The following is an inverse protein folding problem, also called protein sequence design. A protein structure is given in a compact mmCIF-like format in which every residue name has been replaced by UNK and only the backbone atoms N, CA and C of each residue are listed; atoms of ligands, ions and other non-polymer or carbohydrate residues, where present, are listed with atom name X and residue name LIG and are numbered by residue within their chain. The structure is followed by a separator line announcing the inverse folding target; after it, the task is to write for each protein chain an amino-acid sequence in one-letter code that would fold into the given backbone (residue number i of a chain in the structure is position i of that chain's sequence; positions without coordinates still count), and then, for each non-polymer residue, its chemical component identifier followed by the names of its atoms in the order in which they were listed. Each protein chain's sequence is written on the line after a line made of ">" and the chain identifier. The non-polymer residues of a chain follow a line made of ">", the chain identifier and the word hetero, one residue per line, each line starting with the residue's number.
data_IF_588268491441
#
_entry.id   IF_588268491441
#
_cell.length_a   1.000
_cell.length_b   1.000
_cell.length_c   1.000
_cell.angle_alpha   90.00
_cell.angle_beta   90.00
_cell.angle_gamma   90.00
#
_symmetry.space_group_name_H-M   'P 1'
#
loop_
_entity.id
_entity.type
_entity.pdbx_description
1 polymer ?
#
# COMPACT_ATOMS: atom_id res chain seq x y z
N UNK A 1 5.66 -25.16 -33.56
CA UNK A 1 6.13 -24.50 -32.33
C UNK A 1 4.88 -24.32 -31.53
N UNK A 2 5.19 -25.25 -30.42
CA UNK A 2 3.44 -25.32 -29.46
C UNK A 2 3.74 -24.13 -28.46
N UNK A 3 3.18 -22.93 -28.78
CA UNK A 3 3.00 -22.37 -26.86
C UNK A 3 2.14 -23.20 -26.02
N UNK A 4 2.89 -23.39 -25.33
CA UNK A 4 2.62 -24.15 -24.21
C UNK A 4 1.61 -22.86 -23.43
N UNK A 5 0.87 -22.63 -23.03
CA UNK A 5 0.08 -21.91 -21.84
C UNK A 5 1.00 -21.73 -21.01
N UNK A 6 1.48 -20.52 -20.64
CA UNK A 6 2.31 -20.26 -20.07
C UNK A 6 1.30 -20.47 -18.56
N UNK A 7 1.64 -21.12 -17.60
CA UNK A 7 1.05 -21.61 -16.36
C UNK A 7 0.75 -20.28 -15.60
N UNK A 8 -0.74 -19.92 -14.98
CA UNK A 8 -0.89 -18.74 -14.42
C UNK A 8 0.15 -17.71 -13.61
N UNK A 9 0.68 -19.21 -12.97
CA UNK A 9 1.54 -18.69 -11.87
C UNK A 9 3.18 -18.11 -12.23
N UNK A 10 3.27 -18.42 -13.72
CA UNK A 10 4.21 -17.88 -14.61
C UNK A 10 3.99 -16.65 -15.38
N UNK A 11 2.69 -16.96 -15.68
CA UNK A 11 2.01 -15.41 -16.29
C UNK A 11 2.12 -14.11 -15.05
N UNK A 12 1.46 -14.19 -14.39
CA UNK A 12 2.01 -13.41 -13.21
C UNK A 12 3.30 -12.91 -12.70
N UNK A 13 4.41 -14.08 -12.76
CA UNK A 13 5.70 -13.71 -12.57
C UNK A 13 6.49 -12.75 -13.50
N UNK A 14 5.52 -13.26 -14.95
CA UNK A 14 6.46 -12.24 -15.77
C UNK A 14 5.97 -10.79 -15.76
N UNK A 15 4.81 -10.66 -15.39
CA UNK A 15 4.08 -9.48 -15.40
C UNK A 15 4.95 -8.74 -14.31
N UNK A 16 5.11 -9.27 -13.34
CA UNK A 16 5.85 -8.55 -12.32
C UNK A 16 7.42 -8.24 -12.73
N UNK A 17 7.97 -9.18 -13.21
CA UNK A 17 9.45 -8.68 -13.96
C UNK A 17 9.18 -7.95 -14.48
N UNK A 18 7.87 -7.82 -15.79
CA UNK A 18 8.16 -6.48 -16.25
C UNK A 18 8.38 -5.22 -15.66
N UNK A 19 6.96 -5.32 -14.85
CA UNK A 19 6.87 -3.95 -13.75
C UNK A 19 8.33 -3.66 -12.94
N UNK A 20 9.27 -4.69 -12.37
CA UNK A 20 10.19 -4.25 -11.68
C UNK A 20 11.42 -3.56 -13.01
N UNK A 21 11.29 -4.01 -14.17
CA UNK A 21 11.97 -3.51 -15.22
C UNK A 21 11.75 -2.45 -15.85
N UNK A 22 10.50 -1.74 -14.92
CA UNK A 22 9.87 -0.67 -15.37
C UNK A 22 9.32 -0.53 -16.72
N UNK A 23 8.68 -1.82 -17.28
CA UNK A 23 8.50 -1.55 -18.53
C UNK A 23 6.69 -1.86 -18.69
N UNK A 24 5.64 -1.29 -17.87
CA UNK A 24 4.68 -0.79 -17.60
C UNK A 24 3.79 -0.83 -18.66
N UNK A 25 4.26 -0.54 -19.92
CA UNK A 25 3.08 -0.82 -21.47
C UNK A 25 3.22 -2.04 -21.76
N UNK A 26 4.28 -2.87 -21.61
CA UNK A 26 4.36 -4.44 -21.82
C UNK A 26 3.13 -4.99 -20.77
N UNK A 27 3.62 -5.20 -19.83
CA UNK A 27 3.22 -5.31 -18.60
C UNK A 27 1.19 -5.08 -18.42
N UNK A 28 1.08 -4.03 -19.16
CA UNK A 28 -0.18 -3.54 -18.80
C UNK A 28 -1.30 -4.41 -20.22
N UNK A 29 -0.13 -4.57 -21.52
CA UNK A 29 -1.07 -5.14 -22.47
C UNK A 29 -0.90 -6.85 -22.17
N UNK A 30 -0.10 -7.35 -21.56
CA UNK A 30 -0.40 -8.92 -20.69
C UNK A 30 -1.38 -8.82 -19.92
N UNK A 31 -1.73 -7.85 -18.66
CA UNK A 31 -2.57 -8.04 -17.83
C UNK A 31 -3.59 -7.69 -18.42
N UNK A 32 -4.44 -6.72 -19.59
CA UNK A 32 -5.25 -6.60 -20.33
C UNK A 32 -5.17 -8.03 -21.08
N UNK A 33 -4.73 -8.43 -21.71
CA UNK A 33 -5.34 -10.68 -22.39
C UNK A 33 -5.68 -11.31 -21.17
N UNK A 34 -4.38 -11.15 -20.20
CA UNK A 34 -4.80 -12.00 -19.16
C UNK A 34 -6.29 -11.85 -18.39
N UNK A 35 -7.05 -10.86 -18.08
CA UNK A 35 -8.21 -9.94 -17.75
C UNK A 35 -9.67 -10.55 -18.70
N UNK A 36 -9.03 -10.66 -19.87
CA UNK A 36 -9.98 -11.34 -21.14
C UNK A 36 -10.26 -12.50 -21.12
N UNK A 37 -9.22 -13.70 -20.67
CA UNK A 37 -8.77 -15.10 -20.59
C UNK A 37 -10.11 -15.31 -19.04
N UNK A 38 -9.55 -13.68 -17.98
CA UNK A 38 -9.77 -14.45 -16.62
C UNK A 38 -10.10 -13.31 -16.08
N UNK A 39 -11.84 -13.07 -16.62
CA UNK A 39 -11.86 -11.76 -15.62
C UNK A 39 -12.24 -11.65 -14.06
N UNK A 40 -12.37 -12.50 -13.39
CA UNK A 40 -12.79 -12.58 -12.52
C UNK A 40 -11.20 -12.56 -11.37
N UNK A 41 -10.27 -13.08 -12.22
CA UNK A 41 -8.61 -12.94 -11.21
C UNK A 41 -8.40 -11.41 -10.68
N UNK A 42 -8.84 -11.40 -9.72
CA UNK A 42 -8.37 -10.30 -8.75
C UNK A 42 -7.12 -9.94 -8.68
N UNK A 43 -5.77 -11.15 -8.52
CA UNK A 43 -4.87 -10.76 -8.71
C UNK A 43 -3.60 -9.75 -9.84
N UNK A 44 -5.05 -10.07 -11.10
CA UNK A 44 -4.72 -8.60 -11.98
C UNK A 44 -5.02 -7.76 -11.86
N UNK A 45 -6.25 -7.39 -11.09
CA UNK A 45 -6.46 -6.03 -10.48
C UNK A 45 -5.03 -5.11 -9.91
N UNK A 46 -4.77 -6.26 -8.46
CA UNK A 46 -3.49 -5.49 -7.69
C UNK A 46 -2.81 -5.16 -9.08
N UNK A 47 -1.93 -6.35 -9.61
CA UNK A 47 -0.60 -5.63 -10.07
C UNK A 47 -0.71 -4.42 -10.94
N UNK A 48 -2.50 -3.62 -11.62
CA UNK A 48 -2.50 -2.70 -12.41
C UNK A 48 -2.67 -1.41 -11.51
N UNK A 49 -3.01 -2.27 -10.29
CA UNK A 49 -3.05 -0.72 -9.29
C UNK A 49 -1.44 -0.61 -9.16
N UNK A 50 -0.28 -1.82 -8.54
CA UNK A 50 1.02 -1.52 -8.88
C UNK A 50 1.36 -0.71 -9.72
N UNK A 51 0.88 -1.36 -10.80
CA UNK A 51 1.42 0.01 -12.49
C UNK A 51 0.71 1.49 -12.08
N UNK A 52 0.19 1.19 -12.00
CA UNK A 52 -0.88 2.68 -11.62
C UNK A 52 -0.17 3.63 -10.37
N UNK A 53 0.16 3.01 -9.53
CA UNK A 53 0.91 3.66 -8.32
C UNK A 53 2.07 4.36 -9.06
N UNK A 54 3.22 3.63 -9.39
CA UNK A 54 4.30 3.85 -10.27
C UNK A 54 4.58 4.81 -11.15
N UNK A 55 3.25 4.30 -11.74
CA UNK A 55 2.92 5.74 -13.00
C UNK A 55 2.28 7.04 -12.43
N UNK A 56 1.97 7.30 -11.45
CA UNK A 56 1.60 8.43 -10.59
C UNK A 56 0.01 8.39 -10.78
N UNK A 57 -0.77 7.99 -11.33
CA UNK A 57 -2.06 7.50 -11.65
C UNK A 57 -2.96 6.92 -10.67
N UNK A 58 -2.70 7.83 -9.36
CA UNK A 58 -3.45 7.40 -8.42
C UNK A 58 -5.12 6.92 -8.23
N UNK A 59 -5.55 7.91 -8.84
CA UNK A 59 -7.04 7.74 -9.34
C UNK A 59 -7.36 6.15 -9.96
N UNK A 60 -6.51 5.96 -10.64
CA UNK A 60 -6.73 4.41 -11.20
C UNK A 60 -6.30 3.37 -10.33
N UNK A 61 -5.06 3.47 -9.69
CA UNK A 61 -4.48 2.52 -8.91
C UNK A 61 -5.95 2.44 -7.74
N UNK A 62 -6.40 3.47 -6.93
CA UNK A 62 -7.41 3.55 -5.85
C UNK A 62 -8.61 2.94 -6.51
N UNK A 63 -9.23 3.31 -7.93
CA UNK A 63 -10.46 2.44 -8.38
C UNK A 63 -9.76 0.54 -8.18
N UNK A 64 -8.98 0.32 -8.48
CA UNK A 64 -8.53 -1.09 -8.81
C UNK A 64 -7.85 -1.56 -7.10
N UNK A 65 -7.62 -1.07 -6.41
CA UNK A 65 -7.69 -1.53 -5.09
C UNK A 65 -8.32 -1.54 -4.22
N UNK A 66 -10.05 -1.05 -4.59
CA UNK A 66 -10.88 -0.87 -3.86
C UNK A 66 -11.83 -2.01 -4.12
N UNK A 67 -11.32 -2.78 -5.65
CA UNK A 67 -11.95 -3.61 -6.39
C UNK A 67 -11.71 -5.18 -5.10
N UNK A 68 -9.91 -4.67 -4.95
CA UNK A 68 -9.28 -6.44 -4.71
C UNK A 68 -9.35 -5.68 -3.31
N UNK A 69 -9.55 -5.43 -2.71
CA UNK A 69 -9.93 -4.75 -1.35
C UNK A 69 -11.55 -5.39 -0.76
N UNK A 70 -12.78 -5.47 -1.76
CA UNK A 70 -13.63 -5.88 -1.55
C UNK A 70 -13.82 -7.22 -1.39
N UNK A 71 -12.69 -8.25 -2.62
CA UNK A 71 -12.73 -9.75 -2.58
C UNK A 71 -11.38 -10.35 -1.31
N UNK A 72 -11.03 -9.25 -1.07
CA UNK A 72 -9.64 -10.16 0.08
C UNK A 72 -9.56 -9.12 1.06
N UNK A 73 -9.69 -9.71 1.96
CA UNK A 73 -9.73 -9.42 3.52
C UNK A 73 -8.10 -9.51 3.89
N UNK A 74 -7.01 -8.59 3.52
CA UNK A 74 -5.74 -8.71 3.70
C UNK A 74 -5.45 -7.19 3.92
N UNK A 75 -4.33 -7.08 5.10
CA UNK A 75 -3.78 -5.83 5.36
C UNK A 75 -3.17 -4.97 4.67
N UNK A 76 -2.20 -5.85 3.98
CA UNK A 76 -1.20 -4.97 2.62
C UNK A 76 -2.48 -4.49 1.49
N UNK A 77 -3.26 -4.98 1.19
CA UNK A 77 -4.16 -4.37 0.37
C UNK A 77 -4.43 -3.12 1.19
N UNK A 78 -5.08 -3.00 1.95
CA UNK A 78 -5.90 -1.61 3.14
C UNK A 78 -4.61 -0.65 3.29
N UNK A 79 -3.38 -1.03 2.92
CA UNK A 79 -2.25 -0.75 3.62
C UNK A 79 -1.50 0.08 2.21
N UNK A 80 -2.01 -0.29 0.97
CA UNK A 80 -1.52 0.01 -0.56
C UNK A 80 -2.83 1.01 -0.96
N UNK A 81 -3.78 0.63 -0.42
CA UNK A 81 -5.16 2.04 -0.69
C UNK A 81 -4.97 2.61 0.04
N UNK A 82 -4.30 2.86 1.15
CA UNK A 82 -4.23 4.00 2.13
C UNK A 82 -3.29 5.01 1.41
N UNK A 83 -1.88 4.43 1.14
CA UNK A 83 -0.78 4.88 0.07
C UNK A 83 -1.37 5.65 -0.90
N UNK A 84 -1.97 5.09 -1.82
CA UNK A 84 -2.46 5.74 -2.58
C UNK A 84 -3.60 6.85 -2.83
N UNK A 85 -4.59 6.65 -1.74
CA UNK A 85 -5.38 7.75 -1.35
C UNK A 85 -4.61 8.69 -0.19
N UNK A 86 -3.73 8.87 0.11
CA UNK A 86 -2.41 9.70 0.93
C UNK A 86 -1.79 10.31 -0.41
N UNK A 87 -1.38 9.43 -1.65
CA UNK A 87 -0.58 10.14 -3.04
C UNK A 87 -1.91 10.99 -3.62
N UNK A 88 -2.91 10.99 -3.55
CA UNK A 88 -4.19 11.48 -4.50
C UNK A 88 -4.40 12.48 -3.36
N UNK A 89 -4.26 12.78 -2.15
CA UNK A 89 -4.47 13.96 -1.40
C UNK A 89 -5.81 13.61 -0.67
N UNK A 90 -6.39 12.41 -0.42
CA UNK A 90 -7.86 11.77 0.30
C UNK A 90 -7.56 11.60 1.70
N UNK A 91 -6.86 12.67 2.35
CA UNK A 91 -6.36 12.02 4.03
C UNK A 91 -6.91 11.43 4.50
N UNK A 92 -8.39 11.71 5.04
CA UNK A 92 -9.61 10.87 6.04
C UNK A 92 -9.73 9.61 5.36
N UNK A 93 -9.76 9.53 3.86
CA UNK A 93 -9.77 8.08 3.56
C UNK A 93 -7.81 7.29 3.67
N UNK A 94 -7.47 7.96 3.56
CA UNK A 94 -6.43 7.05 3.62
C UNK A 94 -5.91 7.09 5.38
N UNK A 95 -6.29 7.74 5.90
CA UNK A 95 -6.64 7.13 7.58
C UNK A 95 -7.27 6.01 7.71
N UNK A 96 -8.37 6.11 7.36
CA UNK A 96 -9.52 5.01 7.16
C UNK A 96 -9.09 3.67 7.52
N UNK A 97 -8.62 3.79 6.07
CA UNK A 97 -7.81 2.35 5.70
C UNK A 97 -6.52 2.55 5.85
N UNK A 98 -5.76 2.90 6.29
CA UNK A 98 -4.46 2.25 7.63
C UNK A 98 -4.95 1.71 8.53
N UNK A 99 -6.05 1.92 9.30
CA UNK A 99 -7.08 1.83 10.52
C UNK A 99 -7.22 0.39 10.47
N UNK A 100 -8.04 0.23 8.56
CA UNK A 100 -8.24 -1.26 8.59
C UNK A 100 -7.49 -1.78 8.14
N UNK A 101 -6.41 -2.03 7.62
CA UNK A 101 -4.94 -2.45 7.88
C UNK A 101 -4.46 -2.96 9.57
N UNK A 102 -4.68 -2.31 10.27
CA UNK A 102 -4.16 -2.33 11.64
C UNK A 102 -5.10 -3.30 12.16
N UNK A 103 -6.46 -3.22 12.02
CA UNK A 103 -7.94 -4.12 12.60
C UNK A 103 -7.35 -5.25 11.33
N UNK A 104 -6.81 -5.41 10.76
CA UNK A 104 -6.29 -6.92 10.41
C UNK A 104 -5.22 -7.50 10.73
N UNK A 105 -4.37 -6.59 11.21
CA UNK A 105 -2.97 -6.87 11.12
C UNK A 105 -2.45 -5.95 12.51
N UNK A 106 -2.96 -6.14 13.81
CA UNK A 106 -2.37 -5.30 15.05
C UNK A 106 -0.86 -5.11 14.95
N UNK A 107 -0.05 -5.67 14.74
CA UNK A 107 1.52 -6.02 14.36
C UNK A 107 1.92 -4.99 13.65
N UNK A 108 1.41 -4.74 12.55
CA UNK A 108 1.86 -3.76 11.11
C UNK A 108 2.23 -2.63 11.07
N UNK A 109 3.55 -2.54 12.42
CA UNK A 109 4.10 -1.39 12.03
C UNK A 109 3.98 -0.25 10.81
N UNK A 110 4.42 -0.76 9.52
CA UNK A 110 4.45 0.77 8.89
C UNK A 110 2.52 1.49 8.75
N UNK A 111 1.88 0.63 9.25
CA UNK A 111 0.68 1.31 9.37
C UNK A 111 0.62 2.56 10.46
N UNK A 112 1.20 2.17 11.77
CA UNK A 112 1.30 3.32 13.08
C UNK A 112 2.33 4.23 12.74
N UNK A 113 3.15 3.94 11.97
CA UNK A 113 4.46 4.85 11.24
C UNK A 113 3.76 6.34 10.53
N UNK A 114 2.96 5.40 9.18
CA UNK A 114 2.55 6.13 8.83
C UNK A 114 1.15 7.01 9.54
N UNK A 115 0.03 6.46 10.24
CA UNK A 115 -0.91 7.52 10.66
C UNK A 115 -0.38 8.58 12.00
N UNK A 116 0.95 8.03 12.67
CA UNK A 116 1.35 9.13 13.48
C UNK A 116 1.54 10.09 12.57
N UNK A 117 2.47 10.00 11.23
CA UNK A 117 3.32 11.49 10.38
C UNK A 117 2.06 12.34 9.71
N UNK A 118 0.71 11.40 9.30
CA UNK A 118 -0.08 11.87 8.95
C UNK A 118 -1.18 12.86 9.99
N UNK A 119 -1.19 12.02 11.58
CA UNK A 119 -1.69 13.25 12.36
C UNK A 119 -0.71 14.05 12.78
N UNK A 120 0.66 14.30 12.50
CA UNK A 120 1.20 14.88 12.58
C UNK A 120 1.32 16.40 11.78
N UNK A 121 0.90 15.85 10.36
CA UNK A 121 0.90 16.99 9.10
C UNK A 121 -0.07 17.83 9.44
N UNK A 122 -1.50 16.94 9.98
CA UNK A 122 -1.97 17.80 10.32
C UNK A 122 -2.35 18.33 11.75
N UNK A 123 -1.06 18.41 12.30
CA UNK A 123 -0.72 19.07 13.58
C UNK A 123 -2.13 18.71 14.72
N UNK A 124 -1.97 17.67 14.86
CA UNK A 124 -2.89 16.91 15.63
C UNK A 124 -2.14 15.74 16.59
N UNK A 125 -1.21 17.00 17.17
CA UNK A 125 0.29 16.30 18.07
C UNK A 125 -0.45 15.05 19.28
N UNK A 126 -1.58 14.91 19.73
CA UNK A 126 -2.00 13.90 20.54
C UNK A 126 -1.61 12.59 19.82
N UNK A 127 -3.10 12.62 18.89
CA UNK A 127 -3.01 11.14 18.02
C UNK A 127 -1.99 10.99 17.87
N UNK A 128 -0.65 11.57 16.74
CA UNK A 128 0.58 11.76 16.01
C UNK A 128 1.36 11.07 17.25
N UNK A 129 1.54 11.18 18.88
CA UNK A 129 2.29 10.30 19.77
C UNK A 129 1.34 9.23 19.96
N UNK A 130 0.30 8.72 20.28
CA UNK A 130 -0.59 7.48 20.39
C UNK A 130 -0.05 6.59 19.63
N UNK A 131 0.24 7.18 18.24
CA UNK A 131 0.54 6.18 16.93
C UNK A 131 2.00 6.09 16.76
N UNK A 132 2.88 6.73 17.21
CA UNK A 132 4.35 6.76 17.65
C UNK A 132 4.74 5.56 18.59
N UNK A 133 4.06 5.98 19.85
CA UNK A 133 4.33 5.28 21.12
C UNK A 133 3.87 3.62 20.85
N UNK A 134 2.79 3.41 20.07
CA UNK A 134 2.14 2.16 19.93
C UNK A 134 3.45 1.38 18.66
N UNK A 135 3.66 2.33 17.79
CA UNK A 135 4.72 1.81 17.08
C UNK A 135 5.96 1.25 18.14
N UNK A 136 6.47 2.05 18.79
CA UNK A 136 7.26 1.65 19.83
C UNK A 136 7.57 0.30 20.48
N UNK A 137 6.69 0.07 20.62
CA UNK A 137 6.01 -0.93 21.36
C UNK A 137 6.40 -2.56 20.27
N UNK A 138 6.42 -2.42 18.86
CA UNK A 138 6.47 -3.23 18.26
C UNK A 138 8.00 -3.92 18.46
N UNK A 139 7.99 -5.17 18.02
CA UNK A 139 9.45 -5.68 17.62
C UNK A 139 9.94 -5.02 16.43
N UNK A 140 10.20 -4.21 16.36
CA UNK A 140 11.16 -3.63 14.77
C UNK A 140 12.57 -2.82 14.88
N UNK A 141 13.29 -3.18 14.23
CA UNK A 141 14.61 -2.41 14.23
C UNK A 141 14.72 -1.48 15.04
N UNK A 142 16.20 -1.56 15.59
CA UNK A 142 16.60 -0.08 16.57
C UNK A 142 16.44 0.90 16.21
N UNK A 143 17.15 1.42 14.84
CA UNK A 143 17.71 2.22 13.97
C UNK A 143 15.98 2.97 13.63
N UNK A 144 14.83 2.32 13.52
CA UNK A 144 13.65 2.54 13.19
C UNK A 144 13.05 3.21 14.38
N UNK A 145 13.16 2.62 16.01
CA UNK A 145 12.44 3.43 16.85
C UNK A 145 13.74 4.48 17.21
N UNK A 146 14.62 4.51 17.49
CA UNK A 146 15.10 5.41 17.47
C UNK A 146 15.02 6.72 16.27
N UNK A 147 14.62 6.86 15.39
CA UNK A 147 14.04 7.88 14.35
C UNK A 147 12.74 8.20 14.94
N UNK A 148 11.60 7.84 15.58
CA UNK A 148 10.57 7.80 15.90
C UNK A 148 10.87 8.51 17.42
N UNK A 149 11.16 8.21 18.44
CA UNK A 149 11.72 8.79 19.58
C UNK A 149 11.91 9.86 19.19
N UNK A 150 13.20 10.44 18.11
CA UNK A 150 13.65 11.93 17.48
C UNK A 150 12.77 12.45 17.19
N UNK A 151 12.04 12.13 16.69
CA UNK A 151 10.05 12.69 16.15
C UNK A 151 9.68 13.28 17.40
N UNK A 152 9.37 12.36 18.20
CA UNK A 152 8.28 12.12 19.92
C UNK A 152 9.35 13.49 20.64
N UNK A 153 10.74 13.74 20.55
CA UNK A 153 11.31 14.59 21.52
C UNK A 153 11.22 15.69 20.37
N UNK A 154 11.13 16.05 19.46
CA UNK A 154 11.02 17.27 18.72
C UNK A 154 9.45 17.91 18.62
N UNK A 155 8.78 16.78 18.74
CA UNK A 155 7.36 17.19 18.82
C UNK A 155 6.91 17.96 20.62
N UNK A 156 7.81 17.31 21.31
CA UNK A 156 7.23 17.93 23.02
C UNK A 156 8.39 19.12 22.85
N UNK A 157 9.72 19.49 22.29
CA UNK A 157 10.35 20.55 22.67
C UNK A 157 9.40 22.17 21.89
N UNK A 158 8.66 22.10 20.83
CA UNK A 158 8.09 23.09 20.32
C UNK A 158 6.80 23.18 20.53
N UNK A 159 6.61 23.39 21.99
CA UNK A 159 5.67 24.28 22.58
C UNK A 159 5.55 25.73 22.05
#
# INVERSE_FOLDING_TARGET
>A
MQNEPLNQLSRIDYIRELILDCRYDDAMELLQKAMEEEPDNIDYNYELARIFMEMGNYASAISNLELVADGVRNHLIYYMLAEAYQADEQIDRAIGSYLKALMLNEKFAPAYKKLGMLFLARNDKASATEYFEDYLKLDIHQEEKEQVKQILKRMREKK
#
